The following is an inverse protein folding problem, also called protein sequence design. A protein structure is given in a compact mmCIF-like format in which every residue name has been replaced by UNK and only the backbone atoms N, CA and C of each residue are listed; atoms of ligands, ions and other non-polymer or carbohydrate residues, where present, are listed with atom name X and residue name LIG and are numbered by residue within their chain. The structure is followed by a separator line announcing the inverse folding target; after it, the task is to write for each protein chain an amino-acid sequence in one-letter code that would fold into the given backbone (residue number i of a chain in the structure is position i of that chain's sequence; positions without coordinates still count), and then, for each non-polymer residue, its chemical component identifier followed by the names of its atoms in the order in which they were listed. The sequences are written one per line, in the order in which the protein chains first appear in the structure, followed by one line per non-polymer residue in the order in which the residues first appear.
data_IF_647718593689
#
_entry.id   IF_647718593689
#
_cell.length_a   1.000
_cell.length_b   1.000
_cell.length_c   1.000
_cell.angle_alpha   90.00
_cell.angle_beta   90.00
_cell.angle_gamma   90.00
#
_symmetry.space_group_name_H-M   'P 1'
#
loop_
_entity.id
_entity.type
_entity.pdbx_description
1 polymer ?
#
# COMPACT_ATOMS: atom_id res chain seq x y z
N UNK A 1 -3.48 12.36 8.10
CA UNK A 1 -3.39 11.19 7.72
C UNK A 1 -2.82 11.38 6.14
N UNK A 2 -1.87 11.30 5.82
CA UNK A 2 -1.19 10.90 4.05
C UNK A 2 -2.16 10.01 3.31
N UNK A 3 -2.30 10.26 2.48
CA UNK A 3 -3.00 9.88 1.43
C UNK A 3 -1.99 8.83 0.49
N UNK A 4 -1.93 7.46 1.11
CA UNK A 4 -1.35 6.45 -0.01
C UNK A 4 -2.15 6.50 -1.15
N UNK A 5 -0.75 6.77 -2.31
CA UNK A 5 -1.08 6.87 -4.06
C UNK A 5 -1.20 5.92 -4.18
N UNK A 6 -2.39 5.32 -4.69
CA UNK A 6 -2.86 4.37 -5.65
C UNK A 6 -0.99 3.86 -6.87
N UNK A 7 -1.03 2.82 -6.94
CA UNK A 7 -0.11 1.95 -7.74
C UNK A 7 -0.86 2.04 -8.66
N UNK A 8 0.01 2.14 -10.01
CA UNK A 8 -1.20 2.00 -11.28
C UNK A 8 -0.85 0.58 -12.18
N UNK A 9 -0.36 -0.39 -11.47
CA UNK A 9 0.21 -1.56 -11.81
C UNK A 9 0.02 -2.70 -10.34
N UNK A 10 -0.86 -3.72 -11.17
CA UNK A 10 -1.47 -4.72 -10.56
C UNK A 10 -0.29 -5.22 -9.92
N UNK A 11 1.37 -5.49 -10.84
CA UNK A 11 2.28 -6.14 -10.22
C UNK A 11 3.18 -5.96 -8.50
N UNK A 12 3.37 -7.28 -7.86
CA UNK A 12 4.45 -6.94 -7.16
C UNK A 12 5.57 -6.18 -7.22
N UNK A 13 6.10 -5.19 -6.97
CA UNK A 13 6.99 -4.41 -7.14
C UNK A 13 8.36 -4.95 -5.97
N UNK A 14 8.34 -6.07 -5.22
CA UNK A 14 9.20 -6.33 -4.29
C UNK A 14 9.61 -7.73 -4.59
N UNK A 15 8.94 -7.99 -5.09
CA UNK A 15 9.47 -9.59 -6.12
C UNK A 15 10.36 -9.24 -6.99
N UNK A 16 10.98 -10.06 -8.25
CA UNK A 16 11.32 -10.00 -9.22
C UNK A 16 10.65 -10.33 -10.23
N UNK A 17 9.53 -11.39 -9.62
CA UNK A 17 8.06 -11.76 -10.92
C UNK A 17 7.73 -10.43 -11.13
N UNK A 18 6.30 -11.03 -12.21
CA UNK A 18 5.09 -10.68 -12.54
C UNK A 18 3.95 -10.86 -11.86
N UNK A 19 4.04 -11.83 -10.84
CA UNK A 19 3.31 -11.52 -9.64
C UNK A 19 1.89 -10.66 -9.58
N UNK A 20 0.68 -10.86 -9.51
CA UNK A 20 -0.25 -9.35 -9.19
C UNK A 20 0.26 -9.26 -7.36
N UNK A 21 0.10 -8.57 -7.00
CA UNK A 21 -0.10 -7.92 -5.68
C UNK A 21 -1.31 -7.83 -5.04
N UNK A 22 -1.41 -9.63 -5.13
CA UNK A 22 -2.28 -9.39 -4.31
C UNK A 22 -2.27 -9.86 -2.33
N UNK A 23 -3.51 -10.20 -1.82
CA UNK A 23 -3.16 -10.17 -0.57
C UNK A 23 -2.50 -11.59 -0.14
N UNK A 24 -2.89 -12.53 -0.57
CA UNK A 24 -2.59 -14.15 -0.79
C UNK A 24 -0.89 -14.01 -0.92
N UNK A 25 -0.37 -13.54 -2.40
CA UNK A 25 1.15 -13.07 -2.73
C UNK A 25 1.70 -12.70 -1.43
N UNK A 26 1.38 -11.14 -1.19
CA UNK A 26 2.12 -11.23 -0.12
C UNK A 26 1.92 -11.37 1.07
N UNK A 27 1.29 -12.43 1.69
CA UNK A 27 1.29 -13.24 3.18
C UNK A 27 1.92 -14.91 2.60
N UNK A 28 1.97 -14.86 2.06
CA UNK A 28 2.00 -16.41 1.53
C UNK A 28 3.38 -16.86 0.39
N UNK A 29 3.59 -16.05 -0.44
CA UNK A 29 3.96 -16.48 -1.43
C UNK A 29 5.45 -15.62 -1.75
N UNK A 30 5.14 -14.22 -1.72
CA UNK A 30 6.25 -13.06 -1.99
C UNK A 30 7.66 -13.32 -1.41
N UNK A 31 8.55 -13.58 -2.09
CA UNK A 31 9.92 -13.96 -1.21
C UNK A 31 10.30 -12.96 -0.53
N UNK A 32 10.10 -11.83 -0.53
CA UNK A 32 10.54 -10.42 0.48
C UNK A 32 10.18 -10.48 1.32
N UNK A 33 8.90 -11.43 1.70
CA UNK A 33 8.46 -11.12 3.07
C UNK A 33 8.41 -12.55 4.14
N UNK A 34 9.78 -13.14 3.10
CA UNK A 34 10.02 -14.96 3.93
C UNK A 34 10.35 -15.05 5.47
N UNK A 35 11.04 -13.92 5.87
CA UNK A 35 11.70 -13.99 7.35
C UNK A 35 10.41 -13.93 8.09
N UNK A 36 9.39 -12.58 8.30
CA UNK A 36 8.28 -12.13 8.31
C UNK A 36 7.24 -12.96 8.78
N UNK A 37 6.91 -13.80 7.56
CA UNK A 37 6.56 -15.48 7.15
C UNK A 37 6.67 -16.04 8.47
N UNK A 38 8.31 -16.76 8.86
CA UNK A 38 8.92 -17.68 9.56
C UNK A 38 8.30 -17.56 10.79
N UNK A 39 8.83 -15.64 10.94
CA UNK A 39 8.41 -15.52 12.48
C UNK A 39 6.70 -15.21 13.01
N UNK A 40 5.82 -15.08 11.90
CA UNK A 40 4.30 -15.08 12.01
C UNK A 40 4.23 -17.00 12.83
N UNK A 41 4.46 -17.84 11.63
CA UNK A 41 4.50 -19.11 11.55
C UNK A 41 4.84 -20.06 12.93
N UNK A 42 5.97 -19.12 13.51
CA UNK A 42 6.59 -19.78 14.68
C UNK A 42 5.12 -19.30 15.65
N UNK A 43 4.57 -18.67 15.64
CA UNK A 43 3.51 -18.13 16.66
C UNK A 43 2.02 -18.99 15.99
N UNK A 44 1.72 -18.61 15.19
CA UNK A 44 0.44 -19.14 14.66
C UNK A 44 0.05 -20.43 13.90
N UNK A 45 1.41 -20.79 13.57
CA UNK A 45 1.15 -22.48 13.06
C UNK A 45 1.92 -22.37 11.55
N UNK A 46 2.04 -23.62 10.71
CA UNK A 46 2.54 -23.78 9.42
C UNK A 46 1.53 -22.86 8.89
N UNK A 47 -0.07 -23.22 8.76
CA UNK A 47 -0.90 -22.81 7.76
C UNK A 47 -0.88 -20.96 8.39
N UNK A 48 -0.89 -20.55 7.15
CA UNK A 48 -0.72 -18.97 7.28
C UNK A 48 -1.85 -18.46 6.03
N UNK A 49 -2.47 -19.09 5.86
CA UNK A 49 -3.68 -18.84 4.82
C UNK A 49 -4.02 -17.81 5.39
N UNK A 50 -5.14 -17.05 4.18
CA UNK A 50 -5.95 -15.67 5.11
C UNK A 50 -7.10 -16.08 6.19
N UNK A 51 -7.94 -17.32 5.47
CA UNK A 51 -8.39 -17.59 6.55
C UNK A 51 -7.87 -18.27 8.09
N UNK A 52 -6.57 -18.71 7.96
CA UNK A 52 -6.23 -19.41 9.47
C UNK A 52 -5.39 -17.80 10.20
N UNK A 53 -5.26 -17.06 9.46
CA UNK A 53 -4.72 -15.54 9.98
C UNK A 53 -6.32 -14.75 10.55
N UNK A 54 -7.35 -14.99 9.79
CA UNK A 54 -8.62 -14.92 10.50
C UNK A 54 -8.94 -15.10 11.88
N UNK A 55 -8.46 -16.69 11.80
CA UNK A 55 -8.73 -17.62 12.75
C UNK A 55 -7.71 -17.04 13.98
N UNK A 56 -6.63 -16.52 13.94
CA UNK A 56 -5.61 -16.25 14.60
C UNK A 56 -5.73 -15.34 15.34
N UNK A 57 -6.19 -14.05 14.52
CA UNK A 57 -6.22 -12.78 15.18
C UNK A 57 -7.86 -12.97 15.95
N UNK A 58 -8.60 -14.19 16.23
CA UNK A 58 -9.97 -13.94 17.05
C UNK A 58 -9.62 -14.86 18.02
N UNK A 59 -8.17 -16.20 17.87
CA UNK A 59 -7.91 -17.07 18.98
C UNK A 59 -7.30 -16.51 20.60
N UNK A 60 -6.36 -15.60 20.11
CA UNK A 60 -6.13 -15.38 21.53
C UNK A 60 -4.88 -13.63 21.15
N UNK A 61 -5.01 -13.33 22.25
CA UNK A 61 -4.43 -11.34 22.04
C UNK A 61 -2.62 -11.72 21.65
N UNK A 62 -2.10 -13.02 22.31
CA UNK A 62 -0.89 -13.34 21.55
C UNK A 62 -0.57 -13.37 20.27
N UNK A 63 -1.84 -13.97 19.55
CA UNK A 63 -1.84 -14.30 18.32
C UNK A 63 -2.34 -12.98 17.49
N UNK A 64 -3.31 -12.31 18.28
CA UNK A 64 -3.53 -11.29 17.20
C UNK A 64 -2.65 -9.93 17.29
N UNK A 65 -1.86 -9.92 18.41
CA UNK A 65 -0.52 -9.27 17.90
C UNK A 65 0.39 -9.55 17.20
N UNK A 66 0.78 -11.01 17.05
CA UNK A 66 1.60 -11.20 16.15
C UNK A 66 1.16 -11.18 14.68
N UNK A 67 -0.30 -11.02 14.40
CA UNK A 67 -0.77 -10.59 12.41
C UNK A 67 -0.62 -9.19 12.40
N UNK A 68 -0.77 -8.80 13.99
CA UNK A 68 -1.03 -7.29 13.47
C UNK A 68 0.45 -6.75 12.86
N UNK A 69 1.75 -7.02 14.03
CA UNK A 69 2.50 -6.75 13.71
C UNK A 69 3.33 -7.13 12.46
N UNK A 70 3.06 -8.36 12.29
CA UNK A 70 2.91 -8.69 10.68
C UNK A 70 2.62 -7.82 9.49
N UNK A 71 1.83 -7.55 9.69
CA UNK A 71 0.76 -6.34 8.79
C UNK A 71 1.41 -5.11 8.78
N UNK A 72 1.89 -4.75 9.88
CA UNK A 72 2.37 -3.28 10.25
C UNK A 72 3.97 -3.16 9.34
N UNK A 73 4.93 -4.45 9.32
CA UNK A 73 6.34 -4.74 8.81
C UNK A 73 6.15 -5.16 7.45
N UNK A 74 4.88 -5.80 6.77
CA UNK A 74 4.82 -5.51 5.38
C UNK A 74 4.22 -4.09 4.76
N UNK A 75 3.36 -3.41 5.76
CA UNK A 75 2.56 -2.27 5.31
C UNK A 75 3.90 -0.98 5.28
N UNK A 76 4.76 -1.32 6.02
CA UNK A 76 6.34 -0.60 6.51
C UNK A 76 7.36 -0.59 5.05
N UNK A 77 7.75 -2.03 4.71
CA UNK A 77 8.15 -2.50 3.42
C UNK A 77 7.70 -1.62 2.05
N UNK A 78 6.19 -1.45 1.68
CA UNK A 78 5.35 -1.43 0.89
C UNK A 78 5.23 0.03 0.78
N UNK A 79 5.23 1.04 1.88
CA UNK A 79 5.55 2.47 1.55
C UNK A 79 6.63 2.82 1.10
N UNK A 80 7.74 2.18 2.37
CA UNK A 80 9.08 2.78 1.65
C UNK A 80 9.16 2.62 0.53
N UNK A 81 9.26 1.24 -0.02
CA UNK A 81 9.60 0.89 -1.45
C UNK A 81 8.41 1.79 -2.82
N UNK A 82 7.18 2.46 -2.23
CA UNK A 82 6.44 3.40 -2.94
C UNK A 82 6.92 5.03 -2.49
N UNK A 83 7.35 4.77 -1.60
CA UNK A 83 8.51 6.80 -1.06
C UNK A 83 9.27 6.76 -2.14
N UNK A 84 10.19 5.66 -1.93
CA UNK A 84 12.00 5.60 -2.91
C UNK A 84 11.39 6.13 -4.41
N UNK A 85 10.04 5.28 -4.81
CA UNK A 85 9.53 5.76 -6.19
C UNK A 85 9.11 6.88 -6.14
N UNK A 86 8.47 7.47 -5.48
CA UNK A 86 7.61 8.76 -5.84
C UNK A 86 9.19 10.22 -5.50
N UNK A 87 9.76 9.82 -4.95
CA UNK A 87 11.21 10.38 -4.56
C UNK A 87 11.78 10.46 -6.13
N UNK A 88 12.30 9.28 -6.47
CA UNK A 88 13.00 9.25 -7.83
C UNK A 88 12.27 9.69 -9.39
N UNK A 89 10.54 9.61 -8.77
CA UNK A 89 9.82 10.44 -10.24
C UNK A 89 8.89 11.28 -9.97
N UNK A 90 9.26 12.18 -9.48
CA UNK A 90 7.57 13.35 -9.24
C UNK A 90 6.61 13.85 -9.86
N UNK A 91 6.54 12.67 -10.68
CA UNK A 91 5.31 13.25 -11.77
C UNK A 91 3.80 13.82 -11.56
N UNK A 92 3.52 13.18 -10.31
CA UNK A 92 2.49 13.46 -10.05
C UNK A 92 1.93 14.52 -9.11
N UNK A 93 2.59 15.19 -8.91
CA UNK A 93 2.25 16.62 -7.74
C UNK A 93 1.83 17.89 -8.53
N UNK A 94 1.99 18.05 -10.14
CA UNK A 94 1.89 19.37 -10.95
C UNK A 94 0.89 19.30 -11.33
N UNK A 95 0.10 18.10 -11.66
CA UNK A 95 -1.50 18.19 -12.37
C UNK A 95 -2.46 18.97 -10.93
N UNK A 96 -2.45 18.66 -10.15
CA UNK A 96 -3.41 19.58 -9.39
C UNK A 96 -3.56 21.10 -8.57
N UNK A 97 -2.09 22.00 -9.08
CA UNK A 97 -2.00 22.91 -8.73
C UNK A 97 -2.44 23.97 -9.56
N UNK A 98 -2.92 23.22 -10.94
CA UNK A 98 -3.14 24.28 -12.32
C UNK A 98 -4.95 24.02 -11.98
N UNK A 99 -5.66 24.40 -11.01
CA UNK A 99 -6.39 24.78 -11.52
C UNK A 99 -6.61 26.56 -11.53
N UNK A 100 -6.66 27.06 -12.09
CA UNK A 100 -6.70 28.60 -12.30
C UNK A 100 -8.18 28.95 -12.47
N UNK A 101 -8.21 30.14 -10.76
CA UNK A 101 -9.50 30.75 -10.65
C UNK A 101 -9.94 31.75 -11.84
N UNK A 102 -10.99 31.19 -12.56
CA UNK A 102 -11.73 31.71 -13.24
C UNK A 102 -12.23 32.78 -13.08
N UNK A 103 -11.58 34.09 -13.36
CA UNK A 103 -11.48 35.40 -12.83
C UNK A 103 -12.51 35.80 -14.25
N UNK A 104 -13.77 36.08 -13.45
CA UNK A 104 -15.10 36.48 -14.37
C UNK A 104 -14.81 37.80 -14.93
N UNK A 105 -14.42 38.34 -15.98
CA UNK A 105 -14.50 39.44 -16.69
C UNK A 105 -15.80 40.42 -16.44
N UNK A 106 -16.24 41.58 -15.77
CA UNK A 106 -16.87 42.66 -16.08
C UNK A 106 -16.00 42.95 -17.68
N UNK A 107 -17.84 42.62 -18.24
CA UNK A 107 -17.50 43.61 -19.47
C UNK A 107 -18.60 44.86 -19.55
N UNK A 108 -18.07 46.27 -19.21
CA UNK A 108 -18.94 47.38 -19.65
C UNK A 108 -18.96 47.40 -21.31
N UNK A 109 -19.91 47.28 -21.76
CA UNK A 109 -20.15 48.26 -23.27
C UNK A 109 -20.91 49.41 -23.13
N UNK A 110 -20.58 50.51 -23.28
CA UNK A 110 -21.09 51.49 -23.66
C UNK A 110 -21.32 51.92 -24.63
N UNK A 111 -22.60 52.79 -25.11
CA UNK A 111 -23.19 53.71 -26.28
C UNK A 111 -23.76 53.18 -27.66
N UNK A 112 -25.19 53.24 -27.56
CA UNK A 112 -25.50 54.38 -28.56
C UNK A 112 -26.44 55.00 -27.36
#
# INVERSE_FOLDING_TARGET
MRRIGAETTAACQLDYGSNADTAQHTVEECPSFSQQRKRLKDVIGPDISLSAIIGALMRSKREEIAVTQFCEEIMTVKEVKQRSRENEYPVRQEKRRRRPSVRRRENSTVSE
#
